data_IF_101958917593
#
_entry.id   IF_101958917593
#
_cell.length_a   1.000
_cell.length_b   1.000
_cell.length_c   1.000
_cell.angle_alpha   90.00
_cell.angle_beta   90.00
_cell.angle_gamma   90.00
#
_symmetry.space_group_name_H-M   'P 1'
#
loop_
_entity.id
_entity.type
_entity.pdbx_description
1 polymer ?
#
# COMPACT_ATOMS: atom_id res chain seq x y z
N UNK A 1 -62.52 6.78 31.87
CA UNK A 1 -61.47 7.83 32.89
C UNK A 1 -60.12 6.11 32.59
N UNK A 2 -58.95 6.11 32.44
CA UNK A 2 -57.97 5.36 32.68
C UNK A 2 -57.69 4.58 31.60
N UNK A 3 -56.90 5.90 30.53
CA UNK A 3 -55.70 4.86 29.48
C UNK A 3 -54.82 4.21 29.72
N UNK A 4 -54.17 3.47 29.80
CA UNK A 4 -52.81 2.65 30.80
C UNK A 4 -52.09 1.87 29.38
N UNK A 5 -51.88 3.50 28.84
CA UNK A 5 -50.91 2.87 27.72
C UNK A 5 -49.45 2.15 27.87
N UNK A 6 -49.77 0.73 26.99
CA UNK A 6 -48.25 -0.04 27.60
C UNK A 6 -47.15 0.71 26.65
N UNK A 7 -45.97 1.27 27.46
CA UNK A 7 -45.33 1.81 26.79
C UNK A 7 -44.15 0.26 26.30
N UNK A 8 -44.08 0.37 24.90
CA UNK A 8 -42.76 -0.56 24.85
C UNK A 8 -42.08 -0.12 25.13
N UNK A 9 -40.92 -1.35 25.33
CA UNK A 9 -39.75 -0.99 26.63
C UNK A 9 -38.43 -0.85 25.53
N UNK A 10 -37.90 0.17 25.85
CA UNK A 10 -36.71 0.50 25.57
C UNK A 10 -35.48 -0.51 25.85
N UNK A 11 -35.34 -1.46 24.63
CA UNK A 11 -34.55 -2.43 25.01
C UNK A 11 -33.23 -1.97 24.48
N UNK A 12 -32.14 -2.56 24.46
CA UNK A 12 -30.89 -1.65 24.89
C UNK A 12 -30.44 -1.33 23.68
N UNK A 13 -30.12 -0.25 23.49
CA UNK A 13 -29.53 1.02 22.43
C UNK A 13 -28.22 -0.18 22.24
N UNK A 14 -27.65 -0.99 21.17
CA UNK A 14 -26.82 -1.87 21.02
C UNK A 14 -26.65 -1.13 19.09
N UNK A 15 -27.40 -0.87 18.74
CA UNK A 15 -27.69 -0.35 16.89
C UNK A 15 -26.65 1.09 16.84
N UNK A 16 -25.34 0.87 16.34
CA UNK A 16 -24.66 2.17 15.62
C UNK A 16 -25.62 2.22 14.84
N UNK A 17 -25.95 4.31 14.79
CA UNK A 17 -27.00 4.26 13.71
C UNK A 17 -25.83 3.83 12.65
N UNK A 18 -26.78 3.48 11.28
CA UNK A 18 -26.51 3.48 10.06
C UNK A 18 -25.11 4.66 9.36
N UNK A 19 -25.35 5.48 10.09
CA UNK A 19 -24.01 6.77 9.85
C UNK A 19 -23.60 6.74 10.49
N UNK A 20 -23.42 6.02 11.89
CA UNK A 20 -21.78 6.10 12.63
C UNK A 20 -21.24 4.78 11.99
N UNK A 21 -21.96 3.61 11.19
CA UNK A 21 -21.51 2.68 11.13
C UNK A 21 -20.54 3.27 9.27
N UNK A 22 -21.16 3.66 9.12
CA UNK A 22 -20.68 4.41 7.65
C UNK A 22 -19.65 4.93 7.85
N UNK A 23 -19.77 6.33 8.70
CA UNK A 23 -18.22 7.16 9.60
C UNK A 23 -17.10 6.12 10.40
N UNK A 24 -17.61 5.09 10.64
CA UNK A 24 -16.20 4.05 10.70
C UNK A 24 -15.58 3.41 9.93
N UNK A 25 -16.49 3.10 8.95
CA UNK A 25 -16.10 2.71 7.51
C UNK A 25 -15.19 3.24 6.65
N UNK A 26 -15.90 4.12 6.33
CA UNK A 26 -14.86 5.81 5.60
C UNK A 26 -13.43 5.63 6.30
N UNK A 27 -13.12 5.72 7.83
CA UNK A 27 -12.16 6.04 8.37
C UNK A 27 -10.96 5.03 8.60
N UNK A 28 -11.70 3.64 8.41
CA UNK A 28 -10.77 2.53 8.12
C UNK A 28 -11.03 2.17 6.51
N UNK A 29 -11.62 3.25 5.47
CA UNK A 29 -10.88 3.10 4.45
C UNK A 29 -9.84 4.42 4.27
N UNK A 30 -9.82 5.29 4.60
CA UNK A 30 -8.83 6.37 4.92
C UNK A 30 -7.71 5.95 5.32
N UNK A 31 -7.88 5.09 6.21
CA UNK A 31 -6.32 4.43 6.86
C UNK A 31 -5.98 2.86 6.39
N UNK A 32 -6.74 2.62 5.41
CA UNK A 32 -6.31 1.65 3.85
C UNK A 32 -5.39 2.31 3.09
N UNK A 33 -6.29 3.72 2.56
CA UNK A 33 -5.10 4.70 1.73
C UNK A 33 -4.11 5.02 2.27
N UNK A 34 -3.50 5.37 3.58
CA UNK A 34 -2.97 6.29 4.30
C UNK A 34 -1.67 4.97 4.24
N UNK A 35 -1.79 3.53 4.73
CA UNK A 35 -1.47 2.45 4.70
C UNK A 35 -0.60 2.65 3.34
N UNK A 36 -1.17 1.93 1.97
CA UNK A 36 -1.07 2.20 0.97
C UNK A 36 0.26 3.28 0.15
N UNK A 37 -0.34 4.56 0.47
CA UNK A 37 0.23 5.62 0.15
C UNK A 37 1.86 5.94 1.32
N UNK A 38 1.46 5.18 2.31
CA UNK A 38 3.12 5.19 3.27
C UNK A 38 3.88 4.07 2.14
N UNK A 39 3.54 3.09 2.17
CA UNK A 39 4.12 2.25 1.50
C UNK A 39 4.92 2.33 0.07
N UNK A 40 3.86 2.87 -0.66
CA UNK A 40 4.47 3.82 -2.02
C UNK A 40 5.50 4.31 -1.86
N UNK A 41 5.47 5.16 -0.95
CA UNK A 41 6.64 6.54 -0.79
C UNK A 41 7.77 5.50 -0.77
N UNK A 42 7.69 4.84 0.27
CA UNK A 42 9.16 3.79 1.14
C UNK A 42 9.82 3.08 -0.35
N UNK A 43 8.72 2.55 -0.80
CA UNK A 43 8.98 1.36 -2.20
C UNK A 43 9.69 2.47 -3.68
N UNK A 44 8.76 3.44 -3.76
CA UNK A 44 9.62 4.63 -4.64
C UNK A 44 10.97 5.27 -4.26
N UNK A 45 11.74 5.32 -3.01
CA UNK A 45 12.80 5.72 -2.39
C UNK A 45 13.37 5.00 -2.60
N UNK A 46 13.20 3.91 -2.34
CA UNK A 46 14.17 2.76 -2.45
C UNK A 46 14.67 2.11 -3.84
N UNK A 47 13.59 2.26 -4.56
CA UNK A 47 14.08 2.30 -6.13
C UNK A 47 14.92 3.44 -6.91
N UNK A 48 14.46 4.77 -6.32
CA UNK A 48 15.41 5.72 -7.07
C UNK A 48 16.81 5.62 -6.10
N UNK A 49 17.33 5.33 -4.63
CA UNK A 49 18.61 4.94 -4.18
C UNK A 49 18.93 4.21 -4.82
N UNK A 50 18.66 3.16 -5.02
CA UNK A 50 19.54 2.17 -6.10
C UNK A 50 20.39 2.41 -7.19
N UNK A 51 19.49 3.32 -7.78
CA UNK A 51 19.84 3.62 -8.98
C UNK A 51 20.42 4.39 -9.26
N UNK A 52 20.60 6.02 -8.27
CA UNK A 52 21.39 6.88 -8.12
C UNK A 52 22.53 6.36 -7.40
N UNK A 53 22.64 5.36 -6.14
CA UNK A 53 23.87 4.81 -6.11
C UNK A 53 24.51 4.28 -7.05
N UNK A 54 24.09 3.39 -7.76
CA UNK A 54 24.61 2.85 -8.93
C UNK A 54 25.55 3.61 -10.05
N UNK A 55 24.44 4.62 -10.33
CA UNK A 55 24.97 5.59 -10.89
C UNK A 55 26.30 6.74 -10.41
N UNK A 56 26.23 7.15 -8.96
CA UNK A 56 26.90 7.63 -8.33
C UNK A 56 28.26 6.50 -7.84
N UNK A 57 28.73 5.46 -7.27
CA UNK A 57 29.12 4.67 -7.26
C UNK A 57 30.40 4.44 -9.26
N UNK A 58 29.38 4.45 -9.89
CA UNK A 58 30.17 3.97 -11.12
C UNK A 58 30.88 5.14 -12.02
N UNK A 59 30.45 6.53 -11.42
CA UNK A 59 31.30 7.77 -11.54
C UNK A 59 32.43 7.78 -10.61
N UNK A 60 32.03 7.85 -9.63
CA UNK A 60 32.98 7.81 -8.34
C UNK A 60 34.30 6.99 -8.78
N UNK A 61 34.23 5.72 -9.25
CA UNK A 61 35.04 4.40 -9.81
C UNK A 61 35.68 4.86 -10.95
N UNK A 62 34.86 5.85 -12.11
CA UNK A 62 36.11 6.22 -13.11
C UNK A 62 37.05 7.71 -12.66
N UNK A 63 36.49 8.29 -11.96
CA UNK A 63 37.02 9.40 -11.43
C UNK A 63 38.30 8.86 -11.16
N UNK A 64 38.10 8.30 -9.86
CA UNK A 64 39.32 7.37 -9.02
C UNK A 64 40.19 6.69 -9.87
N UNK A 65 40.09 6.43 -10.64
CA UNK A 65 41.07 5.00 -11.82
C UNK A 65 41.48 5.98 -13.02
N UNK A 66 40.81 7.15 -13.35
CA UNK A 66 41.31 8.26 -13.74
C UNK A 66 42.34 9.50 -13.40
N UNK A 67 42.45 9.62 -11.94
CA UNK A 67 43.21 9.49 -11.00
C UNK A 67 44.78 8.90 -10.70
N UNK A 68 45.81 9.19 -11.38
CA UNK A 68 46.97 8.25 -11.77
C UNK A 68 47.60 7.71 -10.19
N UNK A 69 47.45 7.90 -9.28
CA UNK A 69 47.91 7.80 -7.85
C UNK A 69 47.70 6.21 -7.79
N UNK A 70 48.33 5.60 -7.56
CA UNK A 70 48.13 4.47 -8.03
C UNK A 70 48.12 3.01 -7.11
N UNK A 71 48.07 3.83 -5.39
CA UNK A 71 48.12 2.88 -4.15
C UNK A 71 47.24 2.51 -3.60
N UNK A 72 46.65 3.88 -2.88
CA UNK A 72 45.19 3.96 -2.10
C UNK A 72 44.07 4.04 -3.00
N UNK A 73 44.26 4.81 -3.95
CA UNK A 73 42.65 5.23 -5.17
C UNK A 73 42.15 3.83 -5.90
N UNK A 74 43.15 2.89 -5.51
CA UNK A 74 42.49 1.57 -7.06
C UNK A 74 41.89 0.60 -5.91
N UNK A 75 42.01 0.49 -4.71
CA UNK A 75 41.42 -0.19 -3.65
C UNK A 75 39.76 0.83 -3.35
N UNK A 76 39.66 2.08 -3.55
CA UNK A 76 38.40 2.84 -4.01
C UNK A 76 37.48 2.26 -4.27
N UNK A 77 38.17 2.16 -6.26
CA UNK A 77 37.40 1.82 -6.96
C UNK A 77 36.93 1.08 -7.32
N UNK A 78 38.01 -0.21 -7.14
CA UNK A 78 37.30 -1.56 -6.38
C UNK A 78 36.23 -1.97 -5.89
N UNK A 79 35.90 -1.43 -4.54
CA UNK A 79 35.07 -1.26 -3.70
C UNK A 79 33.90 -0.51 -4.38
N UNK A 80 34.13 0.88 -4.60
CA UNK A 80 32.97 1.06 -5.63
C UNK A 80 32.48 0.23 -6.65
N UNK A 81 32.75 -0.67 -7.47
CA UNK A 81 32.58 -1.59 -8.60
C UNK A 81 31.72 -2.48 -7.99
N UNK A 82 32.20 -3.40 -6.61
CA UNK A 82 31.53 -4.38 -6.09
C UNK A 82 30.00 -3.85 -5.34
N UNK A 83 29.97 -2.77 -5.04
CA UNK A 83 28.92 -2.07 -4.20
C UNK A 83 27.57 -1.74 -5.69
N UNK A 84 28.68 -1.33 -6.70
CA UNK A 84 27.08 -1.34 -8.23
C UNK A 84 27.05 -2.67 -8.38
N UNK A 85 28.40 -3.18 -8.53
CA UNK A 85 27.61 -5.28 -8.80
C UNK A 85 26.45 -5.73 -8.05
N UNK A 86 26.96 -5.38 -6.39
CA UNK A 86 25.58 -5.75 -5.39
C UNK A 86 24.40 -5.09 -5.45
N UNK A 87 24.59 -4.04 -5.48
CA UNK A 87 23.25 -2.74 -6.32
C UNK A 87 22.46 -3.26 -7.53
N UNK A 88 23.21 -3.58 -8.33
CA UNK A 88 22.55 -4.09 -9.41
C UNK A 88 21.82 -5.74 -9.30
N UNK A 89 22.99 -6.35 -8.01
CA UNK A 89 21.94 -7.74 -8.52
C UNK A 89 20.98 -7.63 -7.21
N UNK A 90 20.32 -6.71 -6.46
CA UNK A 90 19.40 -6.56 -5.49
C UNK A 90 18.36 -6.06 -6.21
N UNK A 91 18.72 -4.81 -7.09
CA UNK A 91 17.18 -4.41 -7.60
C UNK A 91 16.37 -5.20 -8.33
N UNK A 92 16.87 -6.73 -9.10
CA UNK A 92 15.96 -8.20 -9.49
C UNK A 92 15.15 -8.33 -8.24
N UNK A 93 15.47 -8.59 -7.42
CA UNK A 93 15.19 -9.61 -6.14
C UNK A 93 13.92 -9.08 -5.31
N UNK A 94 14.14 -7.46 -5.15
CA UNK A 94 12.88 -6.90 -4.31
C UNK A 94 12.14 -6.64 -5.91
N UNK A 95 11.99 -6.48 -7.09
CA UNK A 95 11.03 -5.80 -7.73
C UNK A 95 10.60 -4.44 -6.95
N UNK A 96 10.99 -3.29 -6.88
CA UNK A 96 10.79 -2.10 -6.83
C UNK A 96 9.48 -1.67 -7.01
N UNK A 97 9.79 -1.64 -8.58
CA UNK A 97 8.97 -1.04 -9.47
C UNK A 97 7.25 -1.40 -9.88
N UNK A 98 7.06 -3.22 -9.49
CA UNK A 98 5.76 -3.65 -9.28
C UNK A 98 5.48 -3.57 -7.70
N UNK A 99 6.17 -3.63 -6.76
CA UNK A 99 5.42 -3.60 -5.70
C UNK A 99 4.95 -1.60 -5.33
N UNK A 100 5.77 -1.01 -5.69
CA UNK A 100 5.35 0.69 -6.15
C UNK A 100 4.05 0.83 -7.06
N UNK A 101 4.02 -0.06 -8.44
CA UNK A 101 3.03 0.20 -8.99
C UNK A 101 1.90 -0.48 -8.20
N UNK A 102 1.52 -2.04 -7.23
CA UNK A 102 0.67 -2.48 -6.59
C UNK A 102 -0.10 -1.36 -5.19
N UNK A 103 0.83 -0.68 -4.40
CA UNK A 103 0.53 0.54 -3.52
C UNK A 103 -0.12 1.25 -4.38
N UNK A 104 0.36 1.78 -5.38
CA UNK A 104 -0.42 2.75 -6.52
C UNK A 104 -1.96 2.43 -6.68
N UNK A 105 -1.79 1.36 -7.71
CA UNK A 105 -3.29 0.51 -7.89
C UNK A 105 -4.26 0.66 -6.08
N UNK A 106 -3.33 0.26 -4.98
CA UNK A 106 -4.63 -0.22 -4.17
C UNK A 106 -4.68 0.86 -3.71
N UNK A 107 -3.94 2.31 -3.28
CA UNK A 107 -4.42 3.71 -3.06
C UNK A 107 -5.60 4.48 -3.84
N UNK A 108 -5.58 3.92 -4.99
CA UNK A 108 -5.95 4.68 -5.91
C UNK A 108 -7.85 4.28 -5.59
N UNK A 109 -7.94 2.39 -5.36
CA UNK A 109 -9.02 1.63 -5.24
C UNK A 109 -9.27 2.00 -3.87
N UNK A 110 -8.19 2.68 -2.59
CA UNK A 110 -9.28 3.08 -1.34
C UNK A 110 -9.89 4.18 -1.81
N UNK A 111 -8.73 5.23 -2.17
CA UNK A 111 -9.37 6.66 -2.47
C UNK A 111 -10.69 6.77 -3.29
N UNK A 112 -11.24 5.97 -4.13
CA UNK A 112 -12.24 5.96 -4.81
C UNK A 112 -13.44 5.20 -3.80
N UNK A 113 -13.09 4.37 -3.12
CA UNK A 113 -13.86 3.63 -2.50
C UNK A 113 -14.72 5.04 -0.99
N UNK A 114 -13.69 5.73 -0.69
CA UNK A 114 -13.94 6.53 0.12
C UNK A 114 -14.49 7.75 -0.54
N UNK A 115 -14.75 8.04 -1.93
CA UNK A 115 -15.25 8.73 -2.44
C UNK A 115 -16.64 8.37 -2.35
N UNK A 116 -16.72 7.21 -2.74
CA UNK A 116 -18.26 6.84 -3.35
C UNK A 116 -19.38 6.50 -2.20
N UNK A 117 -18.69 6.39 -0.95
CA UNK A 117 -19.25 5.88 0.42
C UNK A 117 -19.09 7.54 1.10
N UNK A 118 -18.69 8.43 0.74
CA UNK A 118 -18.92 9.80 1.30
C UNK A 118 -19.91 10.29 0.23
N UNK A 119 -19.80 10.42 -1.04
CA UNK A 119 -21.28 10.75 -2.07
C UNK A 119 -22.12 9.83 -1.59
N UNK A 120 -22.67 8.45 -1.06
CA UNK A 120 -23.50 7.94 -0.42
C UNK A 120 -24.19 8.75 0.41
N UNK A 121 -22.95 9.48 1.91
CA UNK A 121 -23.62 9.55 3.30
C UNK A 121 -24.03 11.23 2.71
N UNK A 122 -23.17 11.44 1.24
CA UNK A 122 -24.00 13.26 1.10
C UNK A 122 -25.52 13.19 0.49
N UNK A 123 -25.40 12.33 -0.50
CA UNK A 123 -26.93 11.70 -0.97
C UNK A 123 -27.99 11.31 -0.41
N UNK A 124 -27.35 10.49 0.78
CA UNK A 124 -28.88 9.91 1.58
C UNK A 124 -29.61 10.28 2.53
N UNK A 125 -30.27 10.41 2.91
CA UNK A 125 -31.10 10.87 4.48
C UNK A 125 -30.57 9.94 5.06
N UNK A 126 -30.37 10.70 6.49
CA UNK A 126 -29.64 9.14 7.73
C UNK A 126 -30.37 8.75 7.70
N UNK A 127 -31.71 8.60 8.02
CA UNK A 127 -32.84 7.72 8.04
C UNK A 127 -33.04 6.64 6.95
N UNK A 128 -32.73 7.00 6.14
CA UNK A 128 -32.72 6.55 4.64
C UNK A 128 -31.56 5.27 4.06
N UNK A 129 -30.43 5.68 4.76
CA UNK A 129 -29.09 4.79 4.71
C UNK A 129 -29.36 3.50 5.30
N UNK A 130 -29.30 2.43 4.50
CA UNK A 130 -29.52 0.70 5.03
C UNK A 130 -28.30 0.27 5.07
N UNK A 131 -28.52 -1.27 6.22
CA UNK A 131 -27.02 -1.68 6.21
C UNK A 131 -26.48 -2.59 5.17
N UNK A 132 -27.67 -2.82 4.27
CA UNK A 132 -27.03 -3.39 3.22
C UNK A 132 -26.36 -2.86 2.28
N UNK A 133 -26.94 -1.37 1.99
CA UNK A 133 -25.92 -0.87 0.89
C UNK A 133 -24.39 -0.29 2.10
N UNK A 134 -24.18 -0.46 3.06
CA UNK A 134 -23.33 -0.02 4.10
C UNK A 134 -22.14 -1.86 3.65
N UNK A 135 -22.94 -3.01 3.84
CA UNK A 135 -22.34 -4.62 3.64
C UNK A 135 -21.70 -4.53 2.06
N UNK A 136 -22.28 -3.49 0.74
CA UNK A 136 -21.66 -3.72 -0.25
C UNK A 136 -20.24 -3.38 -0.33
N UNK A 137 -20.21 -2.10 0.70
CA UNK A 137 -19.29 -1.07 0.93
C UNK A 137 -18.82 -1.65 1.55
N UNK A 138 -18.97 -2.71 2.48
CA UNK A 138 -17.59 -3.12 3.06
C UNK A 138 -17.08 -4.64 2.17
N UNK A 139 -18.12 -5.44 1.92
CA UNK A 139 -17.46 -6.28 0.74
C UNK A 139 -16.50 -5.91 -0.38
N UNK A 140 -16.82 -4.62 -0.81
CA UNK A 140 -15.62 -3.40 -1.79
C UNK A 140 -14.42 -3.57 -1.19
N UNK A 141 -14.39 -2.65 0.22
CA UNK A 141 -13.54 -2.94 1.02
C UNK A 141 -12.49 -3.81 1.16
N UNK A 142 -13.53 -4.99 1.75
CA UNK A 142 -12.45 -6.65 1.80
C UNK A 142 -11.73 -6.98 0.70
N UNK A 143 -12.80 -6.88 -0.41
CA UNK A 143 -11.90 -7.39 -1.92
C UNK A 143 -10.45 -6.84 -2.26
N UNK A 144 -10.43 -5.52 -2.06
CA UNK A 144 -9.55 -5.03 -2.25
C UNK A 144 -8.17 -5.01 -1.22
N UNK A 145 -8.08 -5.30 -0.42
CA UNK A 145 -7.27 -6.29 0.75
C UNK A 145 -7.20 -7.52 0.23
N UNK A 146 -8.26 -8.07 -0.12
CA UNK A 146 -7.76 -9.87 -0.87
C UNK A 146 -6.93 -9.43 -2.05
N UNK A 147 -7.33 -8.90 -2.87
CA UNK A 147 -5.97 -8.59 -4.00
C UNK A 147 -5.09 -8.18 -3.64
N UNK A 148 -4.80 -7.38 -3.04
CA UNK A 148 -3.58 -6.84 -2.16
C UNK A 148 -3.01 -7.51 -2.18
N UNK A 149 -3.43 -8.56 -1.13
CA UNK A 149 -2.95 -9.76 -0.49
C UNK A 149 -2.58 -11.20 -1.31
N UNK A 150 -3.29 -11.33 -2.47
CA UNK A 150 -2.92 -12.30 -3.08
C UNK A 150 -1.46 -11.90 -3.81
N UNK A 151 -1.99 -11.02 -4.45
CA UNK A 151 -0.73 -9.90 -5.69
C UNK A 151 0.55 -9.81 -4.80
N UNK A 152 0.90 -10.13 -3.62
CA UNK A 152 1.75 -9.74 -2.60
C UNK A 152 2.21 -11.12 -2.46
N UNK A 153 1.47 -12.26 -2.39
CA UNK A 153 1.85 -13.65 -2.36
C UNK A 153 2.48 -13.85 -3.03
N UNK A 154 1.81 -13.69 -4.73
CA UNK A 154 2.06 -13.92 -5.85
C UNK A 154 3.91 -13.84 -6.42
N UNK A 155 3.78 -12.72 -6.09
CA UNK A 155 5.16 -11.58 -5.95
C UNK A 155 6.06 -12.49 -5.14
N UNK A 156 5.97 -13.02 -3.90
CA UNK A 156 6.54 -13.60 -3.35
C UNK A 156 7.03 -15.60 -3.07
N UNK A 157 6.20 -15.62 -4.69
CA UNK A 157 6.40 -17.12 -4.60
C UNK A 157 7.07 -17.40 -5.64
N UNK A 158 7.63 -16.26 -7.00
CA UNK A 158 8.34 -16.74 -7.84
C UNK A 158 10.12 -16.76 -7.73
N UNK A 159 11.07 -17.08 -8.03
CA UNK A 159 10.84 -18.93 -8.34
C UNK A 159 12.02 -19.70 -6.95
N UNK A 160 11.75 -20.68 -6.64
CA UNK A 160 12.48 -22.29 -6.67
C UNK A 160 12.65 -22.35 -8.67
N UNK A 161 14.11 -22.91 -8.67
CA UNK A 161 14.02 -23.20 -9.78
C UNK A 161 13.43 -24.60 -9.52
N UNK A 162 12.83 -24.84 -10.16
CA UNK A 162 12.50 -26.17 -10.90
C UNK A 162 13.41 -26.93 -11.15
N UNK A 163 14.06 -27.59 -10.70
CA UNK A 163 15.18 -28.93 -11.67
C UNK A 163 14.42 -30.07 -11.90
N UNK A 164 14.16 -29.42 -13.26
CA UNK A 164 13.37 -30.61 -13.99
C UNK A 164 15.08 -31.46 -14.21
N UNK A 165 15.01 -32.74 -13.89
CA UNK A 165 15.98 -33.32 -14.13
C UNK A 165 15.37 -34.71 -15.03
#
# INVERSE_FOLDING_TARGET
MGDGGVQPGSGPDVGHSPRDVAAHLLDKIRQGNDYARGKKKRFGRSASLTKVATLVLSAASTVILGLQDLNAWAGLALACVALVTLLGAVEPFFNWRSRWVLMEEAQHRFQRLADDLEYLMASTPADALTTDQLGEIFGRYQAIWDDLSRTWLEHRREPAPSNDV
#
